data_IF_182254649093
#
_entry.id   IF_182254649093
#
_cell.length_a   1.000
_cell.length_b   1.000
_cell.length_c   1.000
_cell.angle_alpha   90.00
_cell.angle_beta   90.00
_cell.angle_gamma   90.00
#
_symmetry.space_group_name_H-M   'P 1'
#
loop_
_entity.id
_entity.type
_entity.pdbx_description
1 polymer ?
#
# COMPACT_ATOMS: atom_id res chain seq x y z
N UNK A 1 -37.44 -50.73 14.04
CA UNK A 1 -36.69 -49.56 14.67
C UNK A 1 -35.76 -48.67 13.90
N UNK A 2 -35.95 -48.12 13.01
CA UNK A 2 -34.91 -47.86 11.59
C UNK A 2 -35.51 -46.03 10.95
N UNK A 3 -36.59 -46.30 11.01
CA UNK A 3 -36.87 -44.52 10.36
C UNK A 3 -36.74 -43.22 11.63
N UNK A 4 -36.13 -43.63 12.63
CA UNK A 4 -35.77 -42.29 13.27
C UNK A 4 -34.74 -42.01 13.36
N UNK A 5 -33.47 -42.73 12.34
CA UNK A 5 -32.13 -42.35 12.18
C UNK A 5 -31.92 -41.19 11.27
N UNK A 6 -32.88 -41.89 10.15
CA UNK A 6 -32.97 -41.27 8.14
C UNK A 6 -33.19 -40.01 8.59
N UNK A 7 -33.74 -39.13 9.34
CA UNK A 7 -34.10 -37.74 9.91
C UNK A 7 -33.25 -37.51 10.91
N UNK A 8 -32.64 -37.91 11.37
CA UNK A 8 -31.59 -37.13 11.45
C UNK A 8 -30.27 -37.10 10.91
N UNK A 9 -30.35 -38.21 10.03
CA UNK A 9 -28.79 -38.42 8.89
C UNK A 9 -29.27 -37.13 7.83
N UNK A 10 -30.57 -36.95 7.45
CA UNK A 10 -30.97 -36.09 6.31
C UNK A 10 -30.76 -34.37 7.20
N UNK A 11 -31.13 -34.12 8.44
CA UNK A 11 -31.01 -32.91 8.94
C UNK A 11 -29.25 -32.88 9.14
N UNK A 12 -28.38 -33.75 9.30
CA UNK A 12 -27.21 -33.42 8.91
C UNK A 12 -26.31 -33.49 8.30
N UNK A 13 -26.85 -34.21 6.65
CA UNK A 13 -26.65 -33.39 5.28
C UNK A 13 -27.04 -32.08 5.09
N UNK A 14 -28.49 -31.68 5.24
CA UNK A 14 -28.72 -30.29 5.44
C UNK A 14 -27.89 -29.07 6.20
N UNK A 15 -27.34 -29.41 7.16
CA UNK A 15 -26.27 -28.36 7.92
C UNK A 15 -25.13 -28.29 7.01
N UNK A 16 -24.56 -29.42 6.88
CA UNK A 16 -23.13 -29.90 6.31
C UNK A 16 -23.68 -28.63 4.68
N UNK A 17 -24.33 -28.98 3.94
CA UNK A 17 -24.59 -27.99 3.03
C UNK A 17 -24.52 -26.93 2.91
N UNK A 18 -25.67 -26.15 4.36
CA UNK A 18 -25.50 -24.84 3.93
C UNK A 18 -24.22 -23.94 5.16
N UNK A 19 -23.15 -25.00 5.77
CA UNK A 19 -21.71 -24.46 5.95
C UNK A 19 -21.28 -24.56 4.54
N UNK A 20 -20.82 -25.57 3.73
CA UNK A 20 -20.18 -25.47 2.49
C UNK A 20 -21.09 -24.25 1.73
N UNK A 21 -22.24 -23.77 1.73
CA UNK A 21 -22.61 -22.51 0.97
C UNK A 21 -22.07 -21.61 1.52
N UNK A 22 -21.87 -21.37 2.98
CA UNK A 22 -21.30 -20.06 4.03
C UNK A 22 -20.12 -19.67 3.60
N UNK A 23 -19.39 -21.33 3.66
CA UNK A 23 -17.67 -20.73 3.07
C UNK A 23 -17.29 -20.13 1.74
N UNK A 24 -18.38 -21.07 0.86
CA UNK A 24 -18.36 -20.57 -0.61
C UNK A 24 -18.48 -19.17 -0.59
N UNK A 25 -19.82 -18.84 -0.15
CA UNK A 25 -19.90 -16.70 -0.34
C UNK A 25 -19.13 -16.05 0.72
N UNK A 26 -18.56 -16.60 1.79
CA UNK A 26 -17.47 -15.86 2.46
C UNK A 26 -16.26 -15.76 1.87
N UNK A 27 -16.07 -17.03 0.99
CA UNK A 27 -14.33 -16.85 -0.25
C UNK A 27 -14.77 -16.25 -1.18
N UNK A 28 -16.09 -16.21 -1.83
CA UNK A 28 -16.47 -15.29 -3.05
C UNK A 28 -16.37 -13.75 -2.70
N UNK A 29 -17.07 -13.45 -1.36
CA UNK A 29 -16.80 -11.63 -0.89
C UNK A 29 -15.99 -11.17 -0.36
N UNK A 30 -14.65 -12.51 0.11
CA UNK A 30 -13.25 -11.83 0.35
C UNK A 30 -12.80 -11.25 -0.92
N UNK A 31 -12.70 -12.39 -1.65
CA UNK A 31 -11.95 -11.86 -2.94
C UNK A 31 -12.36 -10.42 -3.83
N UNK A 32 -13.51 -9.88 -3.64
CA UNK A 32 -13.93 -8.08 -3.76
C UNK A 32 -13.69 -7.11 -3.21
N UNK A 33 -12.82 -7.18 -2.04
CA UNK A 33 -11.87 -6.35 -1.02
C UNK A 33 -10.93 -5.77 -2.22
N UNK A 34 -11.10 -4.80 -3.11
CA UNK A 34 -10.47 -4.22 -3.58
C UNK A 34 -10.07 -3.36 -2.37
N UNK A 35 -9.03 -3.27 -2.02
CA UNK A 35 -8.18 -2.11 -1.05
C UNK A 35 -8.20 -0.86 -1.50
N UNK A 36 -9.46 -0.13 -0.94
CA UNK A 36 -9.80 1.35 -1.53
C UNK A 36 -8.68 2.22 -1.19
N UNK A 37 -7.04 1.71 -1.41
CA UNK A 37 -5.97 2.82 -1.14
C UNK A 37 -6.58 3.85 -2.59
N UNK A 38 -7.07 4.63 -1.93
CA UNK A 38 -7.42 6.11 -2.91
C UNK A 38 -6.22 6.79 -3.20
N UNK A 39 -5.29 6.29 -3.99
CA UNK A 39 -4.65 6.24 -4.60
C UNK A 39 -4.89 8.25 -4.86
N UNK A 40 -3.61 9.26 -4.67
CA UNK A 40 -3.75 10.75 -4.67
C UNK A 40 -4.00 11.13 -6.44
N UNK A 41 -4.27 10.15 -6.83
CA UNK A 41 -3.85 10.45 -8.39
C UNK A 41 -4.97 9.89 -9.38
N UNK A 42 -6.36 10.18 -8.61
CA UNK A 42 -7.69 9.27 -9.38
C UNK A 42 -8.70 10.72 -9.15
N UNK A 43 -8.18 11.37 -9.75
CA UNK A 43 -9.57 12.59 -10.03
C UNK A 43 -9.61 13.55 -8.57
N UNK A 44 -8.79 14.10 -8.90
CA UNK A 44 -8.56 15.48 -7.62
C UNK A 44 -10.65 16.63 -7.66
N UNK A 45 -10.79 16.25 -8.83
CA UNK A 45 -12.42 16.68 -9.22
C UNK A 45 -13.41 15.70 -8.83
N UNK A 46 -13.03 14.43 -8.42
CA UNK A 46 -14.03 13.59 -8.05
C UNK A 46 -14.39 13.94 -6.96
N UNK A 47 -13.76 14.39 -5.40
CA UNK A 47 -13.31 14.55 -4.53
C UNK A 47 -13.64 15.63 -4.07
N UNK A 48 -13.77 16.74 -4.65
CA UNK A 48 -14.92 17.86 -4.11
C UNK A 48 -16.30 18.90 -4.97
N UNK A 49 -16.78 19.31 -3.86
CA UNK A 49 -18.19 19.36 -4.02
C UNK A 49 -18.05 19.79 -4.86
N UNK A 50 -19.25 20.14 -6.50
CA UNK A 50 -19.30 20.81 -7.22
C UNK A 50 -19.03 21.89 -7.37
N UNK A 51 -18.19 22.72 -7.57
CA UNK A 51 -17.79 23.76 -7.25
C UNK A 51 -17.00 24.72 -6.94
N UNK A 52 -15.87 23.66 -6.08
CA UNK A 52 -14.71 24.38 -5.88
C UNK A 52 -13.45 23.66 -6.86
N UNK A 53 -13.24 23.90 -7.57
CA UNK A 53 -11.80 23.74 -8.19
C UNK A 53 -10.11 24.26 -7.40
N UNK A 54 -10.13 23.43 -6.74
CA UNK A 54 -8.77 23.80 -6.63
C UNK A 54 -7.79 23.63 -7.33
N UNK A 55 -7.55 24.93 -7.98
CA UNK A 55 -6.94 25.34 -9.08
C UNK A 55 -5.42 24.82 -9.07
N UNK A 56 -5.46 23.38 -8.83
CA UNK A 56 -4.03 23.13 -9.04
C UNK A 56 -3.84 22.74 -10.84
N UNK A 57 -3.04 24.11 -11.29
CA UNK A 57 -2.52 24.00 -12.48
C UNK A 57 -1.21 22.33 -12.39
N UNK A 58 -1.63 22.22 -13.76
CA UNK A 58 -1.23 20.77 -14.64
C UNK A 58 -0.17 20.78 -13.67
N UNK A 59 0.91 21.56 -13.87
CA UNK A 59 2.13 20.94 -12.67
C UNK A 59 2.09 20.43 -11.43
N UNK A 60 0.84 21.41 -10.49
CA UNK A 60 0.44 20.41 -9.05
C UNK A 60 -0.11 18.74 -9.14
N UNK A 61 -0.70 18.39 -10.27
CA UNK A 61 -1.04 17.07 -10.54
C UNK A 61 0.36 16.32 -10.85
N UNK A 62 0.83 17.03 -11.78
CA UNK A 62 2.60 16.15 -12.30
C UNK A 62 3.60 15.79 -10.85
N UNK A 63 3.32 17.03 -10.00
CA UNK A 63 4.14 16.79 -8.44
C UNK A 63 3.30 15.29 -7.63
N UNK A 64 2.06 15.48 -7.89
CA UNK A 64 0.86 14.53 -7.20
C UNK A 64 1.87 12.75 -7.80
N UNK A 65 1.98 13.42 -9.05
CA UNK A 65 2.25 12.06 -9.72
C UNK A 65 3.28 11.27 -9.50
N UNK A 66 4.22 12.59 -9.45
CA UNK A 66 5.63 11.82 -9.00
C UNK A 66 5.95 11.11 -7.93
N UNK A 67 5.35 12.04 -6.94
CA UNK A 67 5.32 11.34 -5.52
C UNK A 67 4.90 10.17 -4.96
N UNK A 68 3.68 10.18 -6.03
CA UNK A 68 2.96 8.57 -5.56
C UNK A 68 3.96 7.68 -6.66
N UNK A 69 4.54 7.32 -7.61
CA UNK A 69 5.62 6.85 -7.76
C UNK A 69 6.52 6.69 -7.20
N UNK A 70 7.47 7.78 -6.65
CA UNK A 70 8.37 7.52 -5.46
C UNK A 70 8.08 6.86 -4.43
N UNK A 71 6.52 7.29 -4.08
CA UNK A 71 6.50 6.24 -2.99
C UNK A 71 6.05 4.58 -3.31
N UNK A 72 5.62 4.43 -4.59
CA UNK A 72 5.78 3.08 -4.85
C UNK A 72 7.03 2.08 -4.83
N UNK A 73 8.17 3.10 -5.49
CA UNK A 73 9.56 2.81 -5.26
C UNK A 73 10.03 1.92 -4.03
N UNK A 74 9.79 0.96 -4.11
CA UNK A 74 11.02 0.25 -2.74
C UNK A 74 12.38 -0.75 -3.09
N UNK A 75 13.33 0.23 -2.32
CA UNK A 75 14.75 -0.68 -2.56
C UNK A 75 14.31 -2.18 -1.62
N UNK A 76 15.25 -3.12 -2.80
CA UNK A 76 14.94 -4.37 -2.54
C UNK A 76 16.25 -4.51 -1.62
N UNK A 77 16.55 -4.52 -0.55
CA UNK A 77 17.53 -4.50 0.40
C UNK A 77 18.18 -6.17 0.70
N UNK A 78 17.16 -6.96 -0.04
CA UNK A 78 17.61 -8.63 -0.14
C UNK A 78 18.81 -8.77 -1.61
N UNK A 79 18.95 -7.57 -2.37
CA UNK A 79 20.04 -7.40 -4.01
C UNK A 79 21.33 -7.63 -3.42
N UNK A 80 21.19 -6.68 -2.02
CA UNK A 80 22.47 -6.47 -1.59
C UNK A 80 22.99 -7.73 -0.89
N UNK A 81 22.70 -8.64 -0.59
CA UNK A 81 23.03 -9.82 0.10
C UNK A 81 23.63 -10.85 -0.98
N UNK A 82 23.80 -10.73 -1.86
CA UNK A 82 24.38 -11.70 -3.13
C UNK A 82 25.50 -11.48 -2.54
N UNK A 83 26.39 -12.75 -3.03
CA UNK A 83 27.72 -12.76 -2.43
C UNK A 83 28.68 -11.81 -3.44
N UNK A 84 28.27 -11.20 -4.55
CA UNK A 84 28.90 -9.73 -5.60
C UNK A 84 29.10 -8.88 -4.68
N UNK A 85 28.12 -8.29 -3.77
CA UNK A 85 27.82 -7.07 -3.03
C UNK A 85 28.95 -7.35 -1.70
N UNK A 86 28.69 -8.45 -1.40
CA UNK A 86 29.68 -8.71 -0.12
C UNK A 86 31.17 -8.51 0.04
N UNK A 87 31.46 -8.52 -0.91
CA UNK A 87 33.03 -8.48 -1.40
C UNK A 87 33.47 -7.34 -1.80
N UNK A 88 32.29 -6.20 -1.76
CA UNK A 88 32.70 -4.69 -1.74
C UNK A 88 33.69 -4.59 -1.21
N UNK A 89 34.90 -3.80 -1.64
CA UNK A 89 35.80 -3.35 -0.87
C UNK A 89 35.35 -1.93 -0.42
N UNK A 90 35.18 -1.19 1.01
CA UNK A 90 35.28 -0.06 1.46
C UNK A 90 36.22 1.32 0.47
N UNK A 91 36.30 1.91 0.03
CA UNK A 91 36.69 2.97 -0.88
C UNK A 91 36.59 4.69 -0.08
N UNK A 92 35.76 4.65 1.04
CA UNK A 92 35.31 5.87 1.40
C UNK A 92 37.04 6.08 2.26
N UNK A 93 36.87 7.63 1.83
CA UNK A 93 37.52 8.60 2.67
C UNK A 93 37.25 9.53 3.61
N UNK A 94 38.02 9.14 5.24
CA UNK A 94 37.53 9.71 6.01
C UNK A 94 37.58 11.47 5.47
N UNK A 95 36.73 11.90 5.43
CA UNK A 95 36.66 13.58 5.22
C UNK A 95 37.36 14.38 6.32
N UNK A 96 38.19 15.24 5.60
CA UNK A 96 38.85 16.02 6.49
C UNK A 96 37.77 17.13 7.15
N UNK A 97 38.38 17.70 8.50
CA UNK A 97 37.59 18.44 9.35
C UNK A 97 37.78 19.92 8.32
N UNK A 98 36.31 19.89 7.93
CA UNK A 98 36.27 21.20 7.16
C UNK A 98 35.69 22.40 8.05
N UNK A 99 36.13 23.70 8.15
CA UNK A 99 35.36 24.32 8.82
C UNK A 99 33.62 24.39 8.50
N UNK A 100 33.25 24.41 9.42
CA UNK A 100 32.01 24.60 9.30
C UNK A 100 31.18 26.15 8.94
N UNK A 101 30.61 25.85 7.67
CA UNK A 101 30.20 26.92 6.73
C UNK A 101 29.11 27.89 7.73
N UNK A 102 29.17 29.41 7.20
CA UNK A 102 28.43 30.02 8.00
C UNK A 102 27.14 29.53 8.23
N UNK A 103 26.35 29.99 9.81
CA UNK A 103 25.09 29.79 10.29
C UNK A 103 24.17 29.98 8.95
N UNK A 104 23.18 29.28 8.57
CA UNK A 104 22.09 29.84 7.59
C UNK A 104 21.30 30.92 8.12
N UNK A 105 21.47 31.78 7.48
CA UNK A 105 20.40 33.20 7.26
C UNK A 105 19.48 32.94 6.74
N UNK A 106 18.96 32.01 6.63
CA UNK A 106 17.64 31.44 5.85
C UNK A 106 16.92 31.11 6.84
N UNK A 107 17.20 30.60 7.61
CA UNK A 107 17.13 29.58 9.26
C UNK A 107 15.64 30.24 9.89
N UNK A 108 15.56 31.56 9.86
CA UNK A 108 14.37 32.16 10.66
C UNK A 108 13.51 32.46 10.07
N UNK A 109 13.29 32.71 8.34
CA UNK A 109 12.26 32.93 7.48
C UNK A 109 11.13 31.94 7.47
N UNK A 110 11.87 30.77 7.69
CA UNK A 110 10.86 29.74 7.38
C UNK A 110 10.09 28.80 8.67
N UNK A 111 9.33 29.92 10.00
CA UNK A 111 8.57 29.70 10.17
C UNK A 111 7.03 30.38 10.22
#
# INVERSE_FOLDING_TARGET
>A
MVIKNQKKTLSLILIIVIIIVGVLYYFYSLGNKTIDTQLLTSDINQLLPAGQNLGLTQSGQDILKTLNVLNSVKLDIDFFKQDVFQGLVDFSQELPFEEKGRLNPFREIGI
#
